data_IF_852264119633
#
_entry.id   IF_852264119633
#
_cell.length_a   1.000
_cell.length_b   1.000
_cell.length_c   1.000
_cell.angle_alpha   90.00
_cell.angle_beta   90.00
_cell.angle_gamma   90.00
#
_symmetry.space_group_name_H-M   'P 1'
#
loop_
_entity.id
_entity.type
_entity.pdbx_description
1 polymer ?
#
# COMPACT_ATOMS: atom_id res chain seq x y z
N UNK A 1 5.90 -19.59 26.95
CA UNK A 1 6.03 -18.16 27.22
C UNK A 1 6.80 -17.90 25.45
N UNK A 2 7.67 -17.99 25.13
CA UNK A 2 8.05 -17.84 24.43
C UNK A 2 7.04 -17.91 22.52
N UNK A 3 6.28 -19.34 22.80
CA UNK A 3 5.39 -19.50 21.66
C UNK A 3 4.33 -18.46 21.45
N UNK A 4 3.65 -18.56 22.66
CA UNK A 4 2.47 -17.34 22.93
C UNK A 4 2.70 -16.35 22.83
N UNK A 5 3.71 -15.06 22.86
CA UNK A 5 3.93 -14.09 22.28
C UNK A 5 4.17 -14.48 20.98
N UNK A 6 4.67 -15.17 20.30
CA UNK A 6 4.65 -15.15 18.49
C UNK A 6 3.49 -15.38 18.36
N UNK A 7 2.68 -16.07 18.78
CA UNK A 7 1.00 -16.31 18.33
C UNK A 7 0.31 -15.10 18.45
N UNK A 8 0.06 -14.59 19.74
CA UNK A 8 -0.47 -13.11 19.82
C UNK A 8 0.31 -12.38 18.58
N UNK A 9 1.15 -11.87 17.78
CA UNK A 9 1.67 -10.91 16.95
C UNK A 9 0.76 -11.89 15.70
N UNK A 10 1.15 -12.56 15.35
CA UNK A 10 0.70 -13.82 14.23
C UNK A 10 -0.91 -13.33 13.98
N UNK A 11 -1.61 -13.42 15.15
CA UNK A 11 -2.85 -13.21 15.44
C UNK A 11 -3.19 -11.82 14.88
N UNK A 12 -2.28 -10.61 15.81
CA UNK A 12 -2.87 -9.16 15.38
C UNK A 12 -2.59 -9.11 14.07
N UNK A 13 -1.43 -9.77 13.55
CA UNK A 13 -1.28 -8.80 11.92
C UNK A 13 -2.03 -9.50 11.06
N UNK A 14 -2.76 -10.85 11.01
CA UNK A 14 -3.60 -11.32 10.37
C UNK A 14 -4.97 -10.64 11.21
N UNK A 15 -5.68 -10.35 12.13
CA UNK A 15 -6.89 -9.62 12.63
C UNK A 15 -6.53 -8.00 12.13
N UNK A 16 -5.71 -7.51 12.46
CA UNK A 16 -5.55 -5.84 11.71
C UNK A 16 -5.52 -5.68 10.84
N UNK A 17 -4.40 -6.42 9.34
CA UNK A 17 -4.27 -6.70 8.33
C UNK A 17 -5.81 -6.75 7.41
N UNK A 18 -6.32 -7.32 8.25
CA UNK A 18 -8.19 -8.14 7.68
C UNK A 18 -8.52 -6.95 7.65
N UNK A 19 -8.31 -6.65 8.71
CA UNK A 19 -9.27 -4.77 9.19
C UNK A 19 -8.82 -4.08 7.97
N UNK A 20 -8.09 -3.88 8.03
CA UNK A 20 -7.54 -3.15 6.77
C UNK A 20 -7.97 -3.20 5.15
N UNK A 21 -8.04 -4.66 4.88
CA UNK A 21 -8.57 -5.47 3.84
C UNK A 21 -10.26 -5.19 3.75
N UNK A 22 -10.64 -5.32 5.11
CA UNK A 22 -12.16 -5.46 4.87
C UNK A 22 -12.62 -4.08 4.56
N UNK A 23 -11.91 -3.30 5.01
CA UNK A 23 -12.18 -1.48 4.60
C UNK A 23 -11.61 -0.92 3.46
N UNK A 24 -10.65 -0.76 2.92
CA UNK A 24 -9.51 0.07 2.04
C UNK A 24 -10.73 -0.26 0.44
N UNK A 25 -10.30 -1.96 0.42
CA UNK A 25 -10.79 -2.23 -1.33
C UNK A 25 -12.37 -1.88 -1.45
N UNK A 26 -12.90 -1.15 -0.33
CA UNK A 26 -14.72 -0.92 -0.16
C UNK A 26 -14.73 0.85 0.01
N UNK A 27 -14.16 1.76 0.36
CA UNK A 27 -14.31 2.49 0.83
C UNK A 27 -14.30 3.65 -0.11
N UNK A 28 -14.21 3.53 -1.39
CA UNK A 28 -14.12 4.21 -2.26
C UNK A 28 -15.74 4.57 -3.09
N UNK A 29 -16.25 3.23 -3.22
CA UNK A 29 -17.91 2.02 -3.49
C UNK A 29 -18.63 2.69 -2.99
N UNK A 30 -18.20 3.01 -1.18
CA UNK A 30 -19.77 2.98 -0.46
C UNK A 30 -19.17 4.87 -0.48
N UNK A 31 -18.39 5.48 -0.51
CA UNK A 31 -18.45 7.00 -0.89
C UNK A 31 -19.04 7.61 -1.95
N UNK A 32 -19.40 6.53 -2.73
CA UNK A 32 -19.97 6.99 -3.85
C UNK A 32 -21.27 6.76 -3.77
N UNK A 33 -21.45 5.35 -3.79
CA UNK A 33 -22.95 4.70 -4.09
C UNK A 33 -23.53 5.27 -2.71
N UNK A 34 -23.37 5.39 -1.32
CA UNK A 34 -23.78 5.05 -0.47
C UNK A 34 -23.93 6.69 0.71
N UNK A 35 -22.55 7.52 0.06
CA UNK A 35 -22.85 8.62 0.15
C UNK A 35 -23.01 9.44 -0.65
N UNK A 36 -22.64 9.45 -1.50
CA UNK A 36 -23.54 9.90 -3.12
C UNK A 36 -22.39 11.34 -3.47
N UNK A 37 -20.85 10.96 -2.84
CA UNK A 37 -19.94 11.69 -3.33
C UNK A 37 -19.41 11.56 -4.49
N UNK A 38 -18.95 12.75 -5.07
CA UNK A 38 -18.86 12.94 -6.60
C UNK A 38 -17.13 12.49 -6.61
N UNK A 39 -16.84 11.67 -7.61
CA UNK A 39 -15.25 11.37 -8.24
C UNK A 39 -14.19 12.74 -7.74
N UNK A 40 -14.13 13.46 -7.75
CA UNK A 40 -13.16 14.30 -7.63
C UNK A 40 -13.62 14.80 -6.04
N UNK A 41 -14.01 14.70 -5.09
CA UNK A 41 -14.78 14.43 -3.35
C UNK A 41 -14.02 13.54 -3.02
N UNK A 42 -14.55 11.93 -3.71
CA UNK A 42 -13.74 11.03 -3.28
C UNK A 42 -11.87 11.04 -3.48
N UNK A 43 -11.78 11.21 -4.52
CA UNK A 43 -10.38 11.90 -4.95
C UNK A 43 -9.48 12.74 -4.04
N UNK A 44 -10.23 13.67 -3.52
CA UNK A 44 -9.54 14.85 -2.42
C UNK A 44 -9.47 13.82 -1.23
N UNK A 45 -10.30 13.05 -0.58
CA UNK A 45 -10.37 12.34 0.47
C UNK A 45 -8.73 11.60 0.50
N UNK A 46 -9.15 11.24 -0.75
CA UNK A 46 -8.03 10.05 -1.14
C UNK A 46 -6.79 10.61 -1.36
N UNK A 47 -6.23 11.89 -1.41
CA UNK A 47 -5.09 12.33 -1.86
C UNK A 47 -4.75 12.92 -0.38
N UNK A 48 -6.01 13.43 0.36
CA UNK A 48 -5.51 13.94 1.94
C UNK A 48 -4.86 13.10 2.49
N UNK A 49 -5.52 11.73 2.46
CA UNK A 49 -5.16 10.28 3.37
C UNK A 49 -3.54 9.98 3.16
N UNK A 50 -3.62 10.11 1.73
CA UNK A 50 -2.21 10.20 0.86
C UNK A 50 -0.82 10.94 1.80
N UNK A 51 -0.75 12.10 1.62
CA UNK A 51 -0.38 13.17 2.23
C UNK A 51 0.11 13.13 3.52
N UNK A 52 -1.08 12.73 4.51
CA UNK A 52 -0.68 12.95 5.53
C UNK A 52 -0.13 11.31 6.08
N UNK A 53 -0.16 10.20 5.26
CA UNK A 53 0.92 9.12 5.67
C UNK A 53 2.21 9.49 5.63
N UNK A 54 2.68 10.51 4.56
CA UNK A 54 4.21 11.65 4.99
C UNK A 54 4.53 12.26 5.53
N UNK A 55 3.34 12.76 6.62
CA UNK A 55 3.43 13.70 7.51
C UNK A 55 3.49 12.96 8.69
N UNK A 56 2.51 12.59 8.99
CA UNK A 56 1.99 11.34 10.28
C UNK A 56 2.50 10.56 10.51
N UNK A 57 2.98 9.53 9.32
CA UNK A 57 3.40 8.26 10.10
C UNK A 57 5.42 8.60 10.76
N UNK A 58 6.16 9.66 10.17
CA UNK A 58 7.25 9.98 11.33
C UNK A 58 7.19 10.13 12.33
N UNK A 59 5.42 11.81 12.81
CA UNK A 59 5.56 12.10 13.82
C UNK A 59 5.07 10.74 15.14
N UNK A 60 4.53 10.00 14.75
CA UNK A 60 4.19 8.62 15.56
C UNK A 60 4.94 8.40 15.76
N UNK A 61 6.55 7.95 15.29
CA UNK A 61 7.64 6.80 15.17
C UNK A 61 8.37 7.87 16.10
N UNK A 62 8.42 9.49 16.35
CA UNK A 62 9.41 10.03 17.09
C UNK A 62 8.80 10.38 18.34
N UNK A 63 7.07 10.31 18.38
CA UNK A 63 6.48 10.13 20.16
C UNK A 63 6.79 8.97 20.14
N UNK A 64 6.66 7.54 19.33
CA UNK A 64 6.87 6.52 20.14
C UNK A 64 8.06 6.12 20.47
N UNK A 65 9.20 6.89 19.71
CA UNK A 65 10.77 6.67 20.23
C UNK A 65 10.73 7.78 21.65
N UNK A 66 10.50 8.61 21.68
CA UNK A 66 10.61 9.62 22.92
C UNK A 66 9.56 9.27 24.13
N UNK A 67 8.47 8.37 23.84
CA UNK A 67 7.33 7.89 25.33
C UNK A 67 8.07 6.59 25.93
N UNK A 68 8.51 5.78 24.39
CA UNK A 68 8.94 4.06 24.38
C UNK A 68 7.98 3.51 25.17
N UNK A 69 6.65 4.27 25.00
CA UNK A 69 5.10 3.56 25.23
C UNK A 69 4.39 2.56 24.08
N UNK A 70 5.19 1.72 23.25
CA UNK A 70 4.98 1.55 21.74
C UNK A 70 3.56 0.56 22.24
N UNK A 71 3.83 0.24 22.83
CA UNK A 71 2.10 -1.09 23.69
C UNK A 71 0.92 -0.11 24.17
N UNK A 72 0.99 0.83 24.28
CA UNK A 72 -0.06 1.69 24.99
C UNK A 72 -0.61 2.82 23.75
N UNK A 73 0.96 3.37 22.92
CA UNK A 73 0.54 4.37 21.81
C UNK A 73 -0.31 3.16 21.00
N UNK A 74 0.03 1.66 20.61
CA UNK A 74 -0.69 1.04 19.78
C UNK A 74 -2.49 1.16 20.11
N UNK A 75 -2.58 0.45 21.58
CA UNK A 75 -3.69 0.64 22.13
C UNK A 75 -4.40 1.84 21.86
N UNK A 76 -3.85 3.27 22.26
CA UNK A 76 -4.66 4.00 21.79
C UNK A 76 -5.23 4.43 20.45
N UNK A 77 -4.11 4.23 19.53
CA UNK A 77 -4.12 4.07 18.12
C UNK A 77 -5.44 3.50 17.55
N UNK A 78 -5.58 2.11 17.91
CA UNK A 78 -6.88 1.09 17.81
C UNK A 78 -8.23 1.87 18.23
N UNK A 79 -8.32 1.87 19.91
CA UNK A 79 -9.77 2.76 20.42
C UNK A 79 -9.72 4.31 19.69
N UNK A 80 -8.71 5.30 19.12
CA UNK A 80 -9.07 6.45 18.27
C UNK A 80 -9.57 5.63 17.18
N UNK A 81 -9.23 4.96 16.55
CA UNK A 81 -9.67 4.48 14.90
C UNK A 81 -11.32 4.24 15.42
N UNK A 82 -11.62 3.46 16.59
CA UNK A 82 -12.79 2.98 16.37
C UNK A 82 -13.86 3.78 17.23
N UNK A 83 -13.20 4.69 17.82
CA UNK A 83 -14.43 6.15 18.05
C UNK A 83 -14.53 6.91 16.70
N UNK A 84 -13.58 6.83 16.55
CA UNK A 84 -13.87 7.66 14.80
C UNK A 84 -14.31 6.94 13.81
N UNK A 85 -14.51 5.68 13.68
CA UNK A 85 -15.22 4.83 12.95
C UNK A 85 -16.51 5.03 12.88
N UNK A 86 -16.98 4.80 14.43
CA UNK A 86 -18.23 5.31 14.80
C UNK A 86 -18.97 6.35 14.48
N UNK A 87 -18.40 7.72 14.65
CA UNK A 87 -18.97 8.94 13.85
C UNK A 87 -18.54 9.13 12.32
N UNK A 88 -17.74 8.32 11.74
CA UNK A 88 -17.76 8.29 10.39
C UNK A 88 -18.86 7.90 9.81
N UNK A 89 -19.30 6.41 9.77
CA UNK A 89 -20.95 5.82 9.70
C UNK A 89 -21.80 6.49 10.19
N UNK A 90 -21.83 7.43 10.60
CA UNK A 90 -22.97 7.91 11.06
C UNK A 90 -22.55 9.83 10.34
N UNK A 91 -21.64 9.68 9.86
CA UNK A 91 -21.78 11.17 8.72
C UNK A 91 -22.47 11.33 7.44
N UNK A 92 -23.14 12.12 7.57
CA UNK A 92 -24.48 12.30 6.39
C UNK A 92 -23.97 13.44 5.50
N UNK A 93 -23.33 14.42 5.99
CA UNK A 93 -22.69 15.86 5.16
C UNK A 93 -20.88 15.49 5.01
N UNK A 94 -21.20 16.14 3.82
CA UNK A 94 -19.57 15.91 3.04
C UNK A 94 -17.90 16.42 3.97
N UNK A 95 -18.46 17.82 4.84
CA UNK A 95 -17.18 18.58 5.77
C UNK A 95 -17.59 16.99 6.59
N UNK A 96 -18.23 16.87 7.37
CA UNK A 96 -18.26 15.73 8.38
C UNK A 96 -17.15 14.57 7.66
N UNK A 97 -17.83 14.01 6.67
CA UNK A 97 -17.29 12.57 6.24
C UNK A 97 -15.96 13.17 5.73
N UNK A 98 -15.58 14.12 5.52
CA UNK A 98 -14.16 14.54 5.30
C UNK A 98 -13.12 14.21 6.41
N UNK A 99 -13.65 15.20 7.69
CA UNK A 99 -13.02 15.32 8.99
C UNK A 99 -12.99 13.83 9.45
N UNK A 100 -14.10 13.05 9.67
CA UNK A 100 -13.78 11.82 9.93
C UNK A 100 -12.82 10.41 9.30
N UNK A 101 -13.20 10.94 7.56
CA UNK A 101 -11.87 10.45 7.03
C UNK A 101 -10.22 10.78 7.35
N UNK A 102 -10.32 11.70 7.37
CA UNK A 102 -9.05 12.30 7.94
C UNK A 102 -8.53 11.69 9.27
N UNK A 103 -9.43 12.02 10.24
CA UNK A 103 -8.93 11.51 11.77
C UNK A 103 -9.07 9.94 12.22
N UNK A 104 -10.20 9.45 10.88
CA UNK A 104 -9.75 8.01 11.19
C UNK A 104 -8.31 7.15 10.73
N UNK A 105 -7.88 8.37 9.36
CA UNK A 105 -6.46 7.82 8.82
C UNK A 105 -5.45 8.51 9.64
N UNK A 106 -5.25 9.21 10.17
CA UNK A 106 -4.58 10.22 11.44
C UNK A 106 -4.18 9.04 12.83
N UNK A 107 -5.32 8.38 12.94
CA UNK A 107 -5.53 7.38 14.28
C UNK A 107 -4.65 6.04 13.41
N UNK A 108 -5.28 5.52 12.35
CA UNK A 108 -4.79 4.23 11.89
C UNK A 108 -3.22 4.29 11.75
N UNK A 109 -2.69 5.25 11.28
CA UNK A 109 -1.22 5.13 10.53
C UNK A 109 -0.14 5.28 11.94
N UNK A 110 -0.83 5.31 12.99
CA UNK A 110 0.08 5.08 13.95
C UNK A 110 0.15 3.39 14.54
N UNK A 111 -1.22 2.78 14.08
CA UNK A 111 -1.19 1.78 14.54
C UNK A 111 0.00 0.48 14.10
N UNK A 112 0.23 0.58 12.50
CA UNK A 112 1.44 -0.51 12.19
C UNK A 112 2.89 0.26 12.35
N UNK A 113 3.54 1.26 12.04
CA UNK A 113 4.78 1.05 12.87
C UNK A 113 4.97 0.98 14.63
N UNK A 114 3.62 1.13 15.56
CA UNK A 114 4.39 0.42 16.39
C UNK A 114 3.84 -0.61 16.62
N UNK A 115 3.16 -1.33 16.23
CA UNK A 115 2.99 -3.00 15.89
C UNK A 115 4.60 -3.69 15.33
N UNK A 116 4.83 -2.79 14.67
CA UNK A 116 6.38 -3.40 14.09
C UNK A 116 7.58 -3.12 14.72
N UNK A 117 7.27 -2.20 15.21
CA UNK A 117 8.26 -1.78 16.50
C UNK A 117 8.19 -2.97 17.52
N UNK A 118 6.87 -3.22 18.37
CA UNK A 118 6.40 -4.35 19.09
C UNK A 118 7.47 -5.69 18.85
N UNK A 119 6.97 -6.02 17.63
CA UNK A 119 7.38 -7.35 16.91
C UNK A 119 8.74 -7.34 16.35
N UNK A 120 9.12 -6.56 15.83
CA UNK A 120 10.97 -6.92 15.52
C UNK A 120 11.71 -6.63 17.12
N UNK A 121 11.45 -5.94 18.25
CA UNK A 121 12.00 -5.91 19.23
C UNK A 121 11.96 -7.36 20.07
N UNK A 122 10.61 -7.92 19.93
CA UNK A 122 10.49 -8.92 19.73
C UNK A 122 11.32 -9.95 19.53
N UNK A 123 11.20 -9.62 18.37
CA UNK A 123 12.03 -11.14 17.48
C UNK A 123 13.85 -11.06 17.67
N UNK A 124 14.10 -9.71 17.82
CA UNK A 124 15.49 -9.35 18.33
C UNK A 124 15.92 -10.52 19.53
N UNK A 125 14.85 -9.89 20.51
CA UNK A 125 15.46 -10.69 22.12
C UNK A 125 15.11 -12.27 21.59
N UNK A 126 14.45 -12.64 20.77
CA UNK A 126 13.74 -14.11 21.05
C UNK A 126 14.64 -14.79 19.86
N UNK A 127 15.26 -13.97 19.09
CA UNK A 127 15.63 -15.03 17.80
C UNK A 127 14.65 -15.33 16.19
N UNK A 128 13.34 -14.89 17.24
CA UNK A 128 12.12 -14.81 15.95
C UNK A 128 12.28 -14.48 14.68
N UNK A 129 11.46 -15.02 13.57
CA UNK A 129 11.51 -14.51 12.14
C UNK A 129 10.16 -13.45 12.51
N UNK A 130 10.61 -12.24 11.97
CA UNK A 130 9.74 -10.78 11.82
C UNK A 130 8.59 -10.75 11.14
N UNK A 131 9.69 -11.30 9.26
CA UNK A 131 8.88 -11.64 8.48
C UNK A 131 7.92 -12.76 7.80
N UNK A 132 8.19 -13.75 9.17
CA UNK A 132 6.64 -14.75 9.47
C UNK A 132 5.86 -13.99 10.18
N UNK A 133 5.98 -13.65 11.13
CA UNK A 133 5.11 -12.65 11.88
C UNK A 133 3.96 -12.03 10.73
N UNK A 134 4.87 -11.04 9.94
CA UNK A 134 4.11 -9.97 9.36
C UNK A 134 3.77 -10.65 8.46
N UNK A 135 4.14 -11.59 7.86
CA UNK A 135 3.35 -12.38 6.69
C UNK A 135 2.19 -13.18 6.66
N UNK A 136 1.73 -13.02 7.93
CA UNK A 136 0.36 -13.40 8.28
C UNK A 136 -0.65 -12.28 7.72
N UNK A 137 -0.38 -11.01 7.83
CA UNK A 137 -0.99 -10.20 7.17
C UNK A 137 -1.66 -10.02 6.12
N UNK A 138 -0.70 -10.64 5.47
CA UNK A 138 -1.62 -10.31 3.71
C UNK A 138 -2.56 -11.76 3.87
N UNK A 139 -2.36 -12.59 4.38
CA UNK A 139 -3.48 -13.50 4.55
C UNK A 139 -4.70 -12.90 5.07
N UNK A 140 -4.75 -12.39 6.23
CA UNK A 140 -5.82 -11.65 6.76
C UNK A 140 -6.46 -10.52 5.53
N UNK A 141 -5.48 -9.61 5.74
CA UNK A 141 -6.06 -9.12 4.32
C UNK A 141 -6.94 -9.55 3.62
N UNK A 142 -6.19 -10.43 2.62
CA UNK A 142 -7.44 -11.11 1.28
C UNK A 142 -8.29 -11.93 2.16
N UNK A 143 -8.64 -12.46 3.09
CA UNK A 143 -9.61 -13.45 3.70
C UNK A 143 -10.61 -12.37 3.98
N UNK A 144 -10.60 -11.09 5.16
CA UNK A 144 -11.28 -10.54 5.41
C UNK A 144 -11.76 -9.72 4.65
N UNK A 145 -10.82 -9.16 3.37
CA UNK A 145 -11.61 -8.39 1.68
C UNK A 145 -12.53 -9.23 1.26
N UNK A 146 -11.93 -10.32 0.98
CA UNK A 146 -12.91 -11.41 0.63
C UNK A 146 -14.14 -11.79 1.55
N UNK A 147 -14.13 -11.62 2.58
CA UNK A 147 -15.27 -11.89 3.66
C UNK A 147 -16.52 -10.93 3.16
N UNK A 148 -15.98 -9.61 3.20
CA UNK A 148 -16.86 -8.15 3.51
C UNK A 148 -17.73 -7.98 1.65
N UNK A 149 -17.21 -8.25 0.36
CA UNK A 149 -17.63 -8.01 -0.39
C UNK A 149 -18.81 -9.32 -0.95
N UNK A 150 -18.57 -10.26 -0.07
CA UNK A 150 -20.19 -11.45 -0.05
C UNK A 150 -20.91 -11.39 0.67
N UNK A 151 -20.66 -10.77 1.81
CA UNK A 151 -21.89 -10.25 3.04
C UNK A 151 -22.12 -8.92 2.49
N UNK A 152 -21.82 -7.82 1.43
CA UNK A 152 -22.17 -6.96 1.27
C UNK A 152 -23.09 -7.17 0.13
N UNK A 153 -23.11 -8.10 -0.75
CA UNK A 153 -24.18 -8.43 -1.64
C UNK A 153 -25.33 -8.97 -1.03
N UNK A 154 -25.07 -9.77 0.12
CA UNK A 154 -26.53 -10.13 1.16
C UNK A 154 -27.17 -9.20 2.12
N UNK A 155 -26.36 -7.76 2.88
CA UNK A 155 -26.79 -7.52 3.54
C UNK A 155 -26.39 -5.95 3.17
N UNK A 156 -25.92 -5.48 2.30
CA UNK A 156 -25.81 -4.34 1.84
C UNK A 156 -24.17 -3.60 1.98
N UNK A 157 -23.51 -2.98 1.46
CA UNK A 157 -21.90 -2.73 1.57
C UNK A 157 -21.72 -1.65 2.85
N UNK A 158 -22.86 -0.62 2.96
CA UNK A 158 -22.35 0.22 4.09
C UNK A 158 -22.41 -1.07 5.70
N UNK A 159 -23.50 -1.72 5.45
CA UNK A 159 -23.34 -2.41 7.41
C UNK A 159 -22.07 -3.72 7.26
N UNK A 160 -22.07 -4.03 5.75
CA UNK A 160 -20.76 -5.42 5.70
C UNK A 160 -19.64 -4.58 6.12
N UNK A 161 -18.79 -3.48 5.70
CA UNK A 161 -18.21 -2.83 5.86
C UNK A 161 -17.55 -1.99 6.81
N UNK A 162 -18.52 -1.23 7.73
CA UNK A 162 -18.21 -0.76 9.03
C UNK A 162 -18.30 -1.97 10.13
N UNK A 163 -19.00 -2.65 9.80
CA UNK A 163 -19.37 -3.99 10.92
C UNK A 163 -18.23 -4.62 11.23
N UNK A 164 -17.39 -5.16 10.03
CA UNK A 164 -16.55 -5.79 9.41
C UNK A 164 -15.37 -5.07 10.09
N UNK A 165 -15.19 -4.23 9.71
CA UNK A 165 -13.88 -3.38 10.41
C UNK A 165 -14.48 -3.18 12.09
N UNK A 166 -14.91 -2.84 12.35
CA UNK A 166 -15.20 -2.56 14.10
C UNK A 166 -14.95 -3.86 14.76
N UNK A 167 -15.52 -5.08 14.48
CA UNK A 167 -15.30 -6.14 14.62
C UNK A 167 -13.86 -6.69 14.74
N UNK A 168 -13.19 -6.50 13.59
CA UNK A 168 -11.20 -6.53 13.44
C UNK A 168 -10.53 -5.84 14.41
N UNK A 169 -11.02 -4.62 14.91
CA UNK A 169 -10.62 -3.75 15.26
C UNK A 169 -10.87 -3.39 17.05
N UNK A 170 -11.48 -4.15 16.96
CA UNK A 170 -12.30 -5.04 18.76
C UNK A 170 -11.45 -6.17 18.75
N UNK A 171 -11.28 -6.88 18.15
CA UNK A 171 -10.12 -8.15 17.99
C UNK A 171 -8.72 -8.23 17.79
N UNK A 172 -8.51 -6.61 17.19
CA UNK A 172 -6.88 -6.39 17.04
C UNK A 172 -6.58 -5.96 18.53
N UNK A 173 -7.79 -4.92 19.22
CA UNK A 173 -7.70 -4.43 20.36
C UNK A 173 -7.24 -5.33 21.10
N UNK A 174 -7.80 -5.78 21.87
CA UNK A 174 -8.16 -7.32 22.92
C UNK A 174 -7.00 -7.82 22.74
N UNK A 175 -6.36 -8.29 21.49
CA UNK A 175 -5.37 -9.21 21.43
C UNK A 175 -3.71 -8.68 21.73
N UNK A 176 -3.86 -7.27 21.44
CA UNK A 176 -3.07 -6.18 21.70
C UNK A 176 -2.26 -5.96 23.28
N UNK A 177 -3.30 -6.45 23.89
CA UNK A 177 -3.25 -6.82 25.64
C UNK A 177 -2.84 -7.89 26.50
N UNK A 178 -2.75 -8.98 24.94
CA UNK A 178 -1.41 -10.20 25.41
C UNK A 178 0.20 -9.69 24.68
N UNK A 179 0.11 -8.58 24.38
CA UNK A 179 1.60 -8.17 23.62
C UNK A 179 2.63 -7.82 24.81
N UNK A 180 3.86 -8.37 25.11
CA UNK A 180 5.03 -8.07 26.21
C UNK A 180 4.81 -6.58 26.49
N UNK A 181 4.72 -6.43 27.63
CA UNK A 181 5.04 -5.03 28.34
C UNK A 181 6.26 -3.60 27.59
N UNK A 182 6.33 -2.77 27.39
CA UNK A 182 7.60 -2.16 26.93
C UNK A 182 8.51 -2.51 27.89
N UNK A 183 9.70 -2.94 28.14
CA UNK A 183 10.84 -3.01 28.81
C UNK A 183 11.71 -1.49 29.21
N UNK A 184 11.10 -0.46 28.52
CA UNK A 184 11.30 1.01 29.00
C UNK A 184 13.23 1.16 28.77
N UNK A 185 13.79 -0.21 28.81
CA UNK A 185 15.54 -0.08 28.77
C UNK A 185 15.75 0.94 27.41
N UNK A 186 16.82 1.52 27.58
CA UNK A 186 17.65 1.80 26.38
C UNK A 186 18.17 0.27 25.75
N UNK A 187 18.04 0.10 24.71
CA UNK A 187 19.04 -0.60 24.28
C UNK A 187 19.85 0.44 23.79
N UNK A 188 21.04 0.35 23.75
CA UNK A 188 22.24 1.21 23.95
C UNK A 188 23.15 0.45 22.94
N UNK A 189 22.07 0.75 21.41
CA UNK A 189 22.80 0.59 20.01
C UNK A 189 23.84 1.58 20.39
N UNK A 190 24.60 1.39 20.08
CA UNK A 190 25.87 2.51 19.26
C UNK A 190 25.30 3.52 18.27
N UNK A 191 25.21 4.52 18.32
CA UNK A 191 24.57 5.47 17.48
C UNK A 191 25.87 5.50 16.54
N UNK A 192 25.24 4.27 15.54
CA UNK A 192 26.42 3.87 14.67
C UNK A 192 26.48 5.72 13.66
N UNK A 193 27.83 5.89 13.57
CA UNK A 193 27.84 7.47 13.45
C UNK A 193 27.22 7.04 11.20
N UNK A 194 26.22 7.25 11.28
CA UNK A 194 25.81 7.48 10.06
C UNK A 194 26.47 8.41 9.24
N UNK A 195 27.46 8.22 8.47
CA UNK A 195 27.98 9.19 7.60
C UNK A 195 26.97 9.93 7.23
N UNK A 196 27.47 10.99 7.21
CA UNK A 196 26.83 12.15 6.79
C UNK A 196 27.10 12.12 5.12
N UNK A 197 25.49 11.12 4.66
CA UNK A 197 25.83 11.19 2.95
C UNK A 197 24.98 12.44 2.80
N UNK A 198 25.48 13.23 1.65
CA UNK A 198 24.77 14.27 1.00
C UNK A 198 23.59 14.17 0.42
N UNK A 199 22.56 15.04 0.64
CA UNK A 199 21.37 14.96 0.36
C UNK A 199 21.47 15.44 -1.32
N UNK A 200 22.68 16.41 -1.55
CA UNK A 200 22.74 16.62 -2.85
C UNK A 200 23.02 15.68 -3.79
N UNK A 201 23.34 15.11 -3.16
CA UNK A 201 24.59 13.45 -4.16
C UNK A 201 22.93 13.00 -4.63
N UNK A 202 21.77 12.45 -3.90
CA UNK A 202 20.61 11.76 -4.43
C UNK A 202 19.80 12.38 -5.49
N UNK A 203 19.60 14.16 -5.36
CA UNK A 203 19.70 14.77 -6.18
C UNK A 203 20.26 15.36 -7.70
N UNK A 204 21.47 14.73 -7.90
CA UNK A 204 22.08 14.66 -9.06
C UNK A 204 22.58 13.18 -9.21
N UNK A 205 21.96 12.36 -9.18
CA UNK A 205 22.32 11.17 -9.12
C UNK A 205 21.77 10.34 -10.60
N UNK A 206 21.96 10.66 -11.70
CA UNK A 206 21.17 10.53 -12.60
C UNK A 206 20.01 9.08 -12.77
N UNK A 207 20.77 8.15 -12.23
CA UNK A 207 20.07 6.76 -11.86
C UNK A 207 19.44 6.54 -10.76
N UNK A 208 19.58 7.58 -9.94
CA UNK A 208 18.65 7.60 -8.65
C UNK A 208 16.93 8.51 -9.30
N UNK A 209 17.50 9.11 -9.79
CA UNK A 209 16.51 10.40 -10.43
C UNK A 209 15.21 9.65 -11.81
N UNK A 210 16.29 8.74 -12.32
CA UNK A 210 15.84 7.90 -13.31
C UNK A 210 14.62 6.55 -13.19
N UNK A 211 15.18 6.16 -11.83
CA UNK A 211 14.10 5.06 -11.32
C UNK A 211 12.91 5.70 -10.26
N UNK A 212 13.16 6.69 -9.84
CA UNK A 212 12.32 7.84 -9.04
C UNK A 212 11.29 8.10 -10.17
N UNK A 213 11.87 8.68 -11.12
CA UNK A 213 11.07 9.27 -12.31
C UNK A 213 10.04 7.82 -12.82
N UNK A 214 10.46 6.77 -13.16
CA UNK A 214 10.12 5.75 -13.78
C UNK A 214 8.91 5.17 -12.72
N UNK A 215 8.77 4.87 -11.57
CA UNK A 215 8.29 4.39 -10.77
C UNK A 215 6.97 5.73 -10.31
N UNK A 216 7.20 7.17 -10.55
CA UNK A 216 5.85 8.05 -10.81
C UNK A 216 5.07 7.70 -11.93
N UNK A 217 5.86 7.04 -12.99
CA UNK A 217 4.95 6.89 -14.46
C UNK A 217 4.26 5.51 -13.84
N UNK A 218 4.94 4.49 -13.31
CA UNK A 218 4.57 3.19 -13.36
C UNK A 218 3.22 2.91 -12.28
N UNK A 219 4.11 3.03 -10.86
CA UNK A 219 3.44 2.18 -10.00
C UNK A 219 2.43 2.96 -9.44
N UNK A 220 2.98 4.32 -9.21
CA UNK A 220 1.92 5.91 -8.51
C UNK A 220 0.58 5.68 -9.71
N UNK A 221 0.90 5.58 -10.84
CA UNK A 221 -0.45 5.47 -11.72
C UNK A 221 -1.62 4.39 -11.67
N UNK A 222 -0.41 3.24 -11.25
CA UNK A 222 -1.27 2.32 -11.30
C UNK A 222 -2.24 2.02 -9.44
N UNK A 223 -1.66 2.47 -8.73
CA UNK A 223 -2.15 2.56 -7.51
C UNK A 223 -2.87 4.06 -7.34
N UNK A 224 -2.55 4.75 -7.88
CA UNK A 224 -4.01 5.70 -7.60
C UNK A 224 -5.04 5.50 -8.78
N UNK A 225 -5.30 4.78 -10.20
CA UNK A 225 -5.88 4.83 -10.40
C UNK A 225 -6.75 3.82 -10.28
N UNK A 226 -6.27 2.24 -9.22
CA UNK A 226 -7.05 1.03 -8.88
C UNK A 226 -8.15 1.51 -7.19
N UNK A 227 -7.66 2.99 -6.77
CA UNK A 227 -8.70 3.12 -5.93
C UNK A 227 -9.93 3.47 -6.14
N UNK A 228 -9.95 3.44 -7.55
CA UNK A 228 -11.15 3.43 -8.56
C UNK A 228 -11.98 2.09 -9.26
N UNK A 229 -11.13 1.32 -8.67
CA UNK A 229 -11.62 -0.23 -9.25
C UNK A 229 -12.70 -0.91 -8.88
N UNK A 230 -12.74 -0.40 -7.41
CA UNK A 230 -14.08 -0.53 -6.97
C UNK A 230 -15.41 -0.50 -7.70
N UNK A 231 -15.45 0.94 -7.60
CA UNK A 231 -16.22 2.11 -8.36
C UNK A 231 -16.16 1.05 -9.69
N UNK A 232 -15.19 1.02 -10.68
CA UNK A 232 -15.35 0.86 -12.14
C UNK A 232 -16.36 -0.57 -12.18
N UNK A 233 -16.01 -1.75 -11.01
CA UNK A 233 -16.86 -3.16 -11.45
C UNK A 233 -18.06 -2.81 -10.90
N UNK A 234 -18.74 -2.00 -9.49
CA UNK A 234 -19.88 -1.90 -8.82
C UNK A 234 -20.85 -0.73 -9.85
N UNK A 235 -20.05 0.38 -9.99
CA UNK A 235 -21.16 1.36 -10.83
C UNK A 235 -21.16 1.64 -12.11
N UNK A 236 -19.63 1.27 -12.32
CA UNK A 236 -19.12 1.14 -14.61
C UNK A 236 -20.63 -0.18 -14.87
N UNK A 237 -19.67 -1.23 -14.35
CA UNK A 237 -19.91 -2.61 -14.64
C UNK A 237 -20.97 -3.20 -14.00
N UNK A 238 -21.90 -2.53 -13.37
CA UNK A 238 -22.94 -2.92 -12.40
C UNK A 238 -22.95 -4.56 -11.84
N UNK A 239 -21.82 -4.69 -11.53
CA UNK A 239 -21.10 -5.73 -10.85
C UNK A 239 -21.67 -5.86 -9.14
N UNK A 240 -21.98 -6.93 -8.59
CA UNK A 240 -22.27 -7.36 -7.23
C UNK A 240 -20.35 -6.43 -6.44
N UNK A 241 -20.62 -6.71 -4.62
CA UNK A 241 -19.47 -6.43 -3.91
C UNK A 241 -18.39 -7.17 -4.13
N UNK A 242 -19.18 -8.84 -4.21
CA UNK A 242 -18.59 -9.61 -4.39
C UNK A 242 -17.40 -9.51 -5.79
N UNK A 243 -17.47 -8.62 -6.87
CA UNK A 243 -16.28 -8.45 -7.22
C UNK A 243 -15.45 -7.80 -7.15
N UNK A 244 -14.93 -6.97 -6.00
CA UNK A 244 -14.28 -6.54 -5.38
C UNK A 244 -13.37 -7.47 -4.35
N UNK A 245 -14.07 -8.59 -3.97
CA UNK A 245 -13.66 -9.57 -3.16
C UNK A 245 -13.11 -10.06 -4.42
N UNK A 246 -13.23 -10.87 -5.28
CA UNK A 246 -12.37 -11.50 -6.62
C UNK A 246 -11.31 -10.51 -7.23
N UNK A 247 -11.41 -9.27 -7.24
CA UNK A 247 -10.60 -8.39 -7.37
C UNK A 247 -9.41 -8.48 -6.45
N UNK A 248 -9.50 -8.00 -5.08
CA UNK A 248 -8.26 -8.31 -3.88
C UNK A 248 -7.85 -9.88 -4.57
N UNK A 249 -8.90 -10.77 -4.55
CA UNK A 249 -8.29 -12.23 -4.32
C UNK A 249 -7.09 -12.13 -5.81
N UNK A 250 -7.81 -11.84 -6.76
CA UNK A 250 -6.68 -11.73 -8.12
C UNK A 250 -5.54 -10.92 -7.96
N UNK A 251 -5.34 -10.15 -7.49
CA UNK A 251 -4.42 -9.20 -7.35
C UNK A 251 -3.59 -9.82 -5.77
N UNK A 252 -3.68 -9.65 -5.17
CA UNK A 252 -2.83 -10.73 -4.20
C UNK A 252 -2.69 -11.93 -4.24
N UNK A 253 -3.00 -12.91 -4.15
CA UNK A 253 -2.80 -14.50 -4.13
C UNK A 253 -1.49 -14.51 -5.70
N UNK A 254 -1.69 -13.87 -6.65
CA UNK A 254 -0.45 -14.11 -7.37
C UNK A 254 0.45 -13.32 -7.22
N UNK A 255 0.40 -11.97 -6.43
CA UNK A 255 1.42 -11.13 -5.96
C UNK A 255 2.23 -12.10 -4.91
N UNK A 256 1.85 -12.82 -4.24
CA UNK A 256 2.37 -13.45 -2.74
C UNK A 256 3.08 -14.17 -3.99
N UNK A 257 2.74 -14.98 -3.99
CA UNK A 257 3.69 -16.37 -5.49
C UNK A 257 4.55 -15.69 -5.96
N UNK A 258 4.17 -14.60 -6.45
CA UNK A 258 5.33 -13.91 -7.92
C UNK A 258 6.77 -13.07 -7.28
N UNK A 259 6.48 -12.41 -5.91
CA UNK A 259 7.89 -11.72 -4.74
C UNK A 259 8.31 -13.06 -4.54
N UNK A 260 7.84 -14.73 -4.30
CA UNK A 260 8.74 -15.13 -3.73
C UNK A 260 10.49 -15.75 -5.03
N UNK A 261 9.73 -15.52 -5.87
CA UNK A 261 10.27 -16.06 -7.57
C UNK A 261 10.85 -14.64 -7.74
N UNK A 262 10.84 -13.46 -7.71
CA UNK A 262 10.88 -11.77 -8.52
C UNK A 262 12.87 -11.38 -8.47
N UNK A 263 12.88 -11.88 -7.37
CA UNK A 263 14.94 -11.62 -7.71
C UNK A 263 15.26 -12.74 -8.72
N UNK A 264 14.35 -13.91 -8.59
CA UNK A 264 15.62 -14.72 -9.70
C UNK A 264 15.07 -15.06 -10.98
N UNK A 265 13.56 -13.98 -11.27
CA UNK A 265 13.72 -13.35 -12.38
C UNK A 265 14.01 -12.31 -12.99
N UNK A 266 14.45 -11.48 -11.63
CA UNK A 266 15.09 -10.28 -12.28
C UNK A 266 16.18 -10.48 -12.53
N UNK A 267 17.51 -11.45 -11.93
CA UNK A 267 18.47 -12.05 -12.11
C UNK A 267 18.69 -12.67 -13.46
N UNK A 268 17.82 -12.92 -13.74
CA UNK A 268 18.05 -13.76 -15.32
C UNK A 268 17.60 -13.03 -16.60
N UNK A 269 16.93 -11.91 -16.27
CA UNK A 269 16.40 -11.17 -17.11
C UNK A 269 16.98 -9.55 -17.43
N UNK A 270 17.40 -9.51 -16.11
CA UNK A 270 18.17 -8.41 -16.31
C UNK A 270 17.02 -7.04 -15.88
N UNK A 271 17.48 -5.74 -15.63
CA UNK A 271 16.40 -4.94 -15.35
C UNK A 271 15.55 -4.10 -16.14
N UNK A 272 16.37 -4.09 -17.67
CA UNK A 272 15.92 -3.57 -18.86
C UNK A 272 14.38 -4.54 -19.30
N UNK A 273 14.70 -5.67 -19.25
CA UNK A 273 13.72 -6.59 -19.65
C UNK A 273 12.42 -6.97 -18.75
N UNK A 274 13.03 -6.95 -17.91
CA UNK A 274 11.87 -6.91 -16.77
C UNK A 274 11.05 -5.47 -16.99
N UNK A 275 11.54 -4.51 -16.82
CA UNK A 275 10.80 -3.16 -16.57
C UNK A 275 9.60 -3.12 -17.83
N UNK A 276 10.59 -3.43 -18.89
CA UNK A 276 9.81 -3.78 -20.22
C UNK A 276 8.28 -4.81 -19.99
N UNK A 277 9.36 -5.71 -19.60
CA UNK A 277 7.66 -6.77 -19.62
C UNK A 277 6.36 -6.29 -18.72
N UNK A 278 7.08 -5.63 -17.50
CA UNK A 278 6.04 -4.91 -16.93
C UNK A 278 5.00 -3.67 -17.15
N UNK A 279 6.00 -2.79 -18.06
CA UNK A 279 5.10 -1.97 -18.71
C UNK A 279 4.06 -2.31 -19.48
N UNK A 280 4.51 -3.13 -21.20
CA UNK A 280 3.38 -4.21 -21.70
C UNK A 280 2.41 -4.72 -20.70
N UNK A 281 2.69 -5.45 -19.63
CA UNK A 281 1.73 -6.15 -19.32
C UNK A 281 0.50 -5.51 -18.44
N UNK A 282 0.87 -3.83 -17.89
CA UNK A 282 0.30 -2.92 -17.36
C UNK A 282 -0.72 -2.26 -18.36
N UNK A 283 -0.01 -2.00 -19.81
CA UNK A 283 -0.39 -1.51 -20.88
C UNK A 283 -1.98 -2.41 -21.32
N UNK A 284 -1.33 -3.83 -21.57
CA UNK A 284 -2.60 -4.83 -21.57
C UNK A 284 -4.01 -4.57 -20.80
N UNK A 285 -3.18 -4.76 -19.31
CA UNK A 285 -4.25 -4.08 -18.25
C UNK A 285 -5.06 -3.02 -18.36
N UNK A 286 -4.57 -1.95 -18.06
CA UNK A 286 -5.47 -0.81 -18.74
C UNK A 286 -5.69 -0.70 -19.49
N UNK A 287 -5.58 -1.61 -20.97
CA UNK A 287 -6.38 -1.56 -22.26
C UNK A 287 -7.47 -2.18 -22.24
N UNK A 288 -7.40 -3.66 -21.49
CA UNK A 288 -8.60 -4.23 -21.25
C UNK A 288 -9.77 -3.63 -19.83
N UNK A 289 -9.05 -2.75 -19.41
CA UNK A 289 -9.69 -2.07 -18.29
C UNK A 289 -10.91 -0.97 -18.93
N UNK A 290 -10.02 -0.21 -19.96
CA UNK A 290 -10.49 1.34 -20.75
C UNK A 290 -11.58 1.03 -21.77
N UNK A 291 -10.79 -0.62 -22.62
CA UNK A 291 -12.02 -0.82 -23.58
C UNK A 291 -12.71 -2.47 -23.81
N UNK A 292 -12.80 -2.77 -22.60
CA UNK A 292 -13.83 -4.01 -22.34
C UNK A 292 -14.97 -3.75 -21.29
N UNK A 293 -15.76 -3.89 -21.64
CA UNK A 293 -16.90 -3.68 -20.67
C UNK A 293 -17.20 -4.91 -20.01
N UNK A 294 -16.03 -5.85 -19.04
CA UNK A 294 -16.84 -7.09 -19.17
C UNK A 294 -16.37 -7.50 -17.92
N UNK A 295 -16.68 -7.94 -16.58
CA UNK A 295 -16.23 -7.70 -15.28
C UNK A 295 -15.06 -8.90 -14.90
N UNK A 296 -15.06 -10.21 -15.85
CA UNK A 296 -14.61 -10.95 -15.71
C UNK A 296 -13.28 -11.16 -16.44
N UNK A 297 -13.37 -10.15 -17.63
CA UNK A 297 -12.34 -9.99 -18.46
C UNK A 297 -11.75 -8.79 -17.10
N UNK A 298 -11.89 -8.11 -16.36
CA UNK A 298 -11.34 -7.06 -15.70
C UNK A 298 -10.73 -8.04 -14.82
N UNK A 299 -11.28 -9.11 -14.10
CA UNK A 299 -10.63 -10.00 -13.10
C UNK A 299 -9.69 -11.06 -13.84
N UNK A 300 -9.65 -10.99 -14.52
CA UNK A 300 -8.75 -12.14 -15.22
C UNK A 300 -7.26 -11.34 -15.40
N UNK A 301 -7.33 -10.01 -16.24
CA UNK A 301 -6.27 -9.50 -16.31
C UNK A 301 -5.39 -8.83 -15.27
N UNK A 302 -6.01 -8.84 -14.02
CA UNK A 302 -5.92 -8.04 -12.60
C UNK A 302 -4.57 -9.16 -12.19
N UNK A 303 -4.71 -10.47 -12.53
CA UNK A 303 -3.62 -11.22 -12.39
C UNK A 303 -2.23 -10.73 -12.56
N UNK A 304 -2.01 -10.02 -13.92
CA UNK A 304 -1.19 -9.62 -14.16
C UNK A 304 -0.15 -8.21 -13.11
N UNK A 305 -0.93 -8.01 -12.01
CA UNK A 305 -0.46 -6.88 -11.15
C UNK A 305 0.81 -7.28 -10.41
N UNK A 306 1.12 -8.40 -10.18
CA UNK A 306 1.66 -9.30 -9.54
C UNK A 306 3.02 -9.14 -10.15
N UNK A 307 3.09 -8.74 -11.81
CA UNK A 307 4.66 -8.43 -11.80
C UNK A 307 4.80 -6.51 -11.71
N UNK A 308 3.79 -5.90 -11.69
CA UNK A 308 3.87 -4.17 -11.26
C UNK A 308 4.30 -4.28 -9.99
N UNK A 309 4.12 -4.77 -8.76
CA UNK A 309 4.58 -5.16 -7.75
C UNK A 309 5.92 -5.12 -7.33
N UNK A 310 6.10 -6.37 -7.96
CA UNK A 310 7.57 -6.79 -7.62
C UNK A 310 8.20 -5.97 -8.36
N UNK A 311 8.16 -5.08 -9.10
CA UNK A 311 8.92 -3.68 -9.88
C UNK A 311 8.75 -2.65 -8.78
N UNK A 312 8.07 -2.41 -8.22
CA UNK A 312 6.99 -1.19 -7.27
C UNK A 312 8.54 -1.66 -6.23
N UNK A 313 8.92 -2.93 -5.51
CA UNK A 313 9.19 -3.14 -4.77
C UNK A 313 10.53 -4.39 -4.09
N UNK A 314 10.52 -4.73 -5.40
CA UNK A 314 11.65 -5.75 -4.83
C UNK A 314 12.97 -4.91 -6.41
N UNK A 315 12.45 -4.53 -7.40
CA UNK A 315 13.10 -4.38 -8.46
C UNK A 315 13.75 -3.22 -8.51
N UNK A 316 12.98 -1.95 -7.78
CA UNK A 316 13.15 -0.80 -7.92
C UNK A 316 13.84 -0.42 -6.07
N UNK A 317 14.24 -1.42 -5.45
CA UNK A 317 14.67 -1.48 -4.11
C UNK A 317 16.60 -2.20 -4.51
N UNK A 318 15.96 -3.15 -5.39
CA UNK A 318 17.51 -3.31 -5.86
C UNK A 318 18.07 -2.77 -6.53
N UNK A 319 17.86 -1.86 -7.10
CA UNK A 319 18.22 -0.83 -8.26
C UNK A 319 19.12 0.33 -7.79
N UNK A 320 17.92 0.86 -6.93
CA UNK A 320 18.66 1.98 -5.64
C UNK A 320 19.89 1.56 -5.12
N UNK A 321 19.75 0.31 -4.40
CA UNK A 321 20.63 -0.14 -3.46
C UNK A 321 21.95 -0.47 -4.23
N UNK A 322 21.84 -0.51 -5.84
CA UNK A 322 22.85 -0.62 -6.86
C UNK A 322 23.24 0.50 -7.54
N UNK A 323 22.69 1.70 -7.07
CA UNK A 323 22.71 2.86 -7.23
C UNK A 323 23.73 3.93 -6.36
N UNK A 324 23.05 3.79 -5.23
CA UNK A 324 23.84 4.96 -4.65
C UNK A 324 24.14 4.64 -3.25
N UNK A 325 25.36 5.06 -2.93
CA UNK A 325 26.10 5.01 -1.78
C UNK A 325 25.81 4.50 -0.30
N UNK A 326 25.81 3.36 0.02
CA UNK A 326 25.38 3.04 1.09
C UNK A 326 25.11 3.96 2.78
N UNK A 327 25.96 4.86 2.74
CA UNK A 327 25.49 5.77 3.47
C UNK A 327 24.21 6.60 3.04
N UNK A 328 24.00 7.11 1.90
CA UNK A 328 22.43 7.65 1.70
C UNK A 328 21.26 6.77 1.20
N UNK A 329 21.64 5.21 1.54
CA UNK A 329 20.50 4.03 1.19
C UNK A 329 19.11 4.72 1.71
N UNK A 330 19.04 4.99 2.67
CA UNK A 330 17.88 5.02 4.30
C UNK A 330 17.36 6.43 3.21
N UNK A 331 17.86 7.26 3.26
CA UNK A 331 17.35 8.56 2.32
C UNK A 331 16.90 8.70 1.47
N UNK A 332 17.49 7.61 0.82
CA UNK A 332 16.65 7.48 -0.80
C UNK A 332 15.38 6.46 -1.05
N UNK A 333 15.27 5.57 -0.06
CA UNK A 333 14.25 4.71 0.59
C UNK A 333 13.47 5.69 0.89
N UNK A 334 13.40 6.74 1.77
CA UNK A 334 12.34 7.83 2.17
C UNK A 334 12.23 8.96 1.43
N UNK A 335 13.04 9.67 0.18
CA UNK A 335 12.75 10.34 -0.61
C UNK A 335 11.76 9.42 -1.71
N UNK A 336 12.33 8.65 -2.21
CA UNK A 336 11.05 7.41 -2.84
C UNK A 336 9.77 7.09 -2.35
N UNK A 337 9.76 6.88 -1.31
CA UNK A 337 8.21 6.71 -0.46
C UNK A 337 7.37 8.25 -0.70
N UNK A 338 7.98 9.42 -0.13
CA UNK A 338 7.45 10.38 0.00
C UNK A 338 7.11 10.44 -1.77
N UNK A 339 8.00 10.56 -2.68
CA UNK A 339 7.87 10.90 -3.95
C UNK A 339 6.66 10.03 -4.27
N UNK A 340 6.38 8.92 -4.11
CA UNK A 340 4.88 8.18 -3.92
C UNK A 340 4.00 8.37 -3.91
N UNK A 341 4.24 9.03 -2.36
CA UNK A 341 2.81 9.26 -2.01
C UNK A 341 2.02 10.58 -2.50
N UNK A 342 3.22 11.41 -2.41
CA UNK A 342 2.80 12.90 -3.33
C UNK A 342 2.17 12.66 -4.55
N UNK A 343 3.54 11.77 -5.16
CA UNK A 343 2.64 11.36 -6.99
C UNK A 343 1.20 10.62 -6.94
N UNK A 344 0.54 9.86 -5.72
CA UNK A 344 -0.14 8.79 -5.82
C UNK A 344 -1.55 10.42 -5.38
N UNK A 345 -1.00 11.09 -4.31
CA UNK A 345 -2.16 12.06 -4.38
C UNK A 345 -2.69 13.00 -5.01
N UNK A 346 -1.58 13.25 -5.97
CA UNK A 346 -1.91 14.24 -7.48
C UNK A 346 -2.90 13.17 -7.90
N UNK A 347 -2.13 12.12 -8.52
CA UNK A 347 -2.34 11.23 -9.50
C UNK A 347 -4.30 10.88 -9.10
N UNK A 348 -4.48 10.27 -8.00
CA UNK A 348 -5.59 10.31 -7.40
C UNK A 348 -6.82 11.10 -7.53
N UNK A 349 -6.03 12.49 -7.11
CA UNK A 349 -7.21 13.80 -7.45
C UNK A 349 -7.28 14.03 -9.17
N UNK A 350 -6.59 13.72 -9.82
CA UNK A 350 -6.81 14.25 -10.94
C UNK A 350 -7.33 12.76 -11.82
N UNK A 351 -7.63 11.56 -11.33
CA UNK A 351 -7.92 10.63 -11.72
C UNK A 351 -9.74 10.78 -11.56
N UNK A 352 -9.70 10.89 -9.73
CA UNK A 352 -11.15 11.33 -9.47
C UNK A 352 -11.78 12.32 -10.05
N UNK A 353 -11.18 13.28 -10.66
CA UNK A 353 -11.82 14.61 -11.58
C UNK A 353 -12.27 13.90 -12.89
N UNK A 354 -11.35 13.33 -13.83
CA UNK A 354 -11.53 12.58 -14.95
C UNK A 354 -12.76 10.89 -14.66
N UNK A 355 -12.55 10.87 -13.74
CA UNK A 355 -13.98 9.71 -13.70
C UNK A 355 -15.30 10.24 -13.20
N UNK A 356 -15.39 11.63 -12.58
CA UNK A 356 -16.11 12.30 -12.44
C UNK A 356 -17.09 13.02 -13.85
N UNK A 357 -16.17 13.77 -14.58
CA UNK A 357 -16.62 13.91 -15.95
C UNK A 357 -17.14 13.09 -16.84
N UNK A 358 -15.57 12.02 -16.91
CA UNK A 358 -15.56 11.05 -18.23
C UNK A 358 -15.69 9.74 -18.32
N UNK A 359 -16.21 9.24 -16.62
CA UNK A 359 -15.94 8.04 -16.67
C UNK A 359 -15.10 7.00 -16.22
N UNK A 360 -14.91 5.86 -15.75
CA UNK A 360 -13.83 4.95 -14.87
C UNK A 360 -13.09 4.25 -17.23
N UNK A 361 -13.77 4.50 -17.85
CA UNK A 361 -13.21 3.68 -18.93
C UNK A 361 -12.35 4.95 -19.45
N UNK A 362 -12.89 6.10 -19.58
CA UNK A 362 -11.72 7.15 -20.26
C UNK A 362 -10.28 7.17 -19.19
N UNK A 363 -11.13 7.27 -17.97
CA UNK A 363 -9.73 7.24 -16.76
C UNK A 363 -8.57 6.51 -16.76
N UNK A 364 -9.29 5.13 -17.15
CA UNK A 364 -8.21 3.91 -17.27
C UNK A 364 -7.30 3.63 -19.20
N UNK A 365 -8.06 4.55 -19.35
CA UNK A 365 -7.65 4.60 -21.06
C UNK A 365 -6.15 5.84 -20.80
N UNK A 366 -6.01 6.91 -20.14
CA UNK A 366 -5.55 7.75 -19.74
C UNK A 366 -4.15 7.45 -18.85
N UNK A 367 -4.54 6.29 -18.29
CA UNK A 367 -3.30 5.33 -17.70
C UNK A 367 -2.56 5.01 -18.43
N UNK A 368 -2.83 4.94 -19.90
CA UNK A 368 -1.72 4.00 -21.11
C UNK A 368 -0.77 5.30 -21.44
N UNK A 369 -1.16 6.08 -21.47
CA UNK A 369 -0.07 7.45 -22.08
C UNK A 369 1.31 7.37 -21.03
N UNK A 370 1.14 7.43 -19.46
CA UNK A 370 2.39 7.23 -18.70
C UNK A 370 3.24 6.03 -18.87
N UNK A 371 2.54 4.74 -18.67
CA UNK A 371 3.41 3.84 -19.36
C UNK A 371 3.72 3.73 -20.63
N UNK A 372 2.88 4.34 -21.99
CA UNK A 372 3.88 4.28 -23.63
C UNK A 372 5.06 5.45 -22.79
N UNK A 373 5.28 6.75 -22.27
CA UNK A 373 6.51 7.05 -22.02
C UNK A 373 7.13 6.49 -21.19
N UNK A 374 7.03 5.72 -20.24
CA UNK A 374 7.52 4.39 -19.54
C UNK A 374 8.45 3.34 -20.55
N UNK A 375 7.95 3.44 -21.11
CA UNK A 375 8.45 2.38 -22.45
C UNK A 375 9.12 2.93 -23.16
N UNK A 376 9.26 4.07 -23.82
CA UNK A 376 9.91 4.70 -24.20
C UNK A 376 11.26 4.99 -23.71
N UNK A 377 10.97 5.47 -22.58
CA UNK A 377 12.44 5.83 -21.89
C UNK A 377 13.23 4.41 -21.27
N UNK A 378 12.51 3.78 -20.78
CA UNK A 378 13.26 1.96 -20.68
C UNK A 378 14.06 1.85 -21.71
N UNK A 379 13.31 1.85 -23.38
CA UNK A 379 13.79 1.13 -24.46
C UNK A 379 15.15 1.93 -24.53
N UNK A 380 15.42 3.39 -24.94
CA UNK A 380 16.13 4.55 -24.94
C UNK A 380 17.26 4.40 -23.74
N UNK A 381 16.97 4.01 -22.89
CA UNK A 381 17.78 4.44 -21.64
C UNK A 381 18.92 3.02 -21.37
N UNK A 382 20.34 3.61 -20.89
CA UNK A 382 21.62 2.71 -20.81
C UNK A 382 21.61 2.98 -19.52
N UNK A 383 20.73 3.76 -18.58
CA UNK A 383 20.72 3.66 -16.98
C UNK A 383 20.69 2.40 -16.51
N UNK A 384 19.87 1.04 -17.47
CA UNK A 384 19.91 0.03 -16.47
C UNK A 384 21.23 -1.08 -16.84
N UNK A 385 21.53 -0.93 -18.02
CA UNK A 385 22.80 -1.59 -18.74
C UNK A 385 24.39 -0.83 -17.73
N UNK A 386 24.27 0.04 -17.35
CA UNK A 386 25.17 0.39 -16.02
C UNK A 386 25.27 -0.21 -14.91
N UNK A 387 24.03 -0.93 -14.65
CA UNK A 387 23.85 -1.50 -13.07
C UNK A 387 24.21 -2.70 -13.24
N UNK A 388 23.36 -3.43 -14.22
CA UNK A 388 23.71 -4.69 -14.71
C UNK A 388 24.68 -5.03 -14.85
N UNK A 389 25.75 -4.47 -15.35
CA UNK A 389 26.93 -4.75 -15.32
C UNK A 389 27.95 -5.71 -13.97
N UNK A 390 27.49 -4.62 -13.11
CA UNK A 390 28.39 -4.47 -11.80
C UNK A 390 27.28 -5.44 -10.59
N UNK A 391 26.68 -6.47 -11.52
CA UNK A 391 26.19 -7.79 -10.42
C UNK A 391 26.84 -8.68 -10.87
N UNK A 392 27.68 -8.63 -11.69
CA UNK A 392 28.92 -9.77 -12.10
C UNK A 392 30.17 -10.30 -10.67
N UNK A 393 30.35 -9.16 -9.90
CA UNK A 393 30.92 -9.37 -8.75
C UNK A 393 30.69 -9.61 -6.91
N UNK A 394 29.31 -9.93 -7.13
CA UNK A 394 28.40 -10.06 -5.68
C UNK A 394 27.56 -11.69 -5.79
N UNK A 395 27.67 -12.12 -6.40
CA UNK A 395 27.27 -13.73 -6.55
C UNK A 395 28.11 -14.85 -5.62
#
# INVERSE_FOLDING_TARGET
MKDRFSLSFKAFYLIYLGAIGSFIPYINTYLEKNAGLSGSQIGLITAISLVLGVCVIPIWGVVGDKTRKYSALLKLSIMAALVVLYFYYKAAVYPAIVVCAIALEVSRLGTMPMADTLATNYCHKTGGNYGSIRGMGSLGYMLAGMAVGFLADLFGLDGAMFATYAVLLILAFSISFGFPKDDGKKEDGEEVKVKKGSFKELLTNKNFLFILFLQLLMSTVVDSAMTYGGNHLTVTLNSGASAISWMTFATVLPEVAFLMIAIKVLNKTGFKKFYLIACVSMMLRFGVYAFIPNQYAFLAISIVHCIGVAIATVASLTYIRNSVDPAVLGTAITLLNATLSIGKAIYGYIFGVVYEIWGSFIMFGICLIPFVIAFLMISRSHCFDEIDKHKGHIA
#
